data_IF_477020045865
#
_entry.id   IF_477020045865
#
_cell.length_a   1.000
_cell.length_b   1.000
_cell.length_c   1.000
_cell.angle_alpha   90.00
_cell.angle_beta   90.00
_cell.angle_gamma   90.00
#
_symmetry.space_group_name_H-M   'P 1'
#
loop_
_entity.id
_entity.type
_entity.pdbx_description
1 polymer ?
#
# COMPACT_ATOMS: atom_id res chain seq x y z
N UNK A 1 13.44 8.70 -0.95
CA UNK A 1 12.57 8.78 -0.58
C UNK A 1 12.36 7.96 0.48
N UNK A 2 11.35 8.00 1.86
CA UNK A 2 11.13 7.04 2.92
C UNK A 2 10.13 6.51 2.66
N UNK A 3 10.52 4.99 3.41
CA UNK A 3 9.91 4.28 3.91
C UNK A 3 9.58 3.79 4.88
N UNK A 4 8.55 2.68 4.87
CA UNK A 4 8.40 2.07 5.99
C UNK A 4 8.06 0.63 6.35
N UNK A 5 7.97 -0.46 7.11
CA UNK A 5 7.58 -1.43 7.55
C UNK A 5 7.23 -1.44 8.64
N UNK A 6 6.22 -2.18 9.08
CA UNK A 6 5.29 -2.58 10.17
C UNK A 6 5.53 -3.77 10.56
N UNK A 7 5.87 -4.92 11.13
CA UNK A 7 6.08 -6.30 11.61
C UNK A 7 5.37 -6.49 12.44
N UNK A 8 4.24 -6.83 12.62
CA UNK A 8 3.79 -7.28 14.19
C UNK A 8 3.90 -8.65 13.99
N UNK A 9 3.93 -9.37 15.39
CA UNK A 9 4.13 -10.73 16.03
C UNK A 9 2.83 -10.52 16.99
N UNK A 10 2.09 -12.47 17.07
CA UNK A 10 1.46 -12.84 17.84
C UNK A 10 2.27 -12.78 19.34
N UNK A 11 2.55 -12.83 19.61
CA UNK A 11 3.78 -13.04 20.79
C UNK A 11 4.34 -11.58 20.81
N UNK A 12 5.21 -11.27 21.84
CA UNK A 12 6.13 -10.82 22.72
C UNK A 12 7.23 -10.93 21.76
N UNK A 13 7.67 -9.92 21.20
CA UNK A 13 9.03 -9.41 19.79
C UNK A 13 10.38 -9.15 20.48
N UNK A 14 10.58 -9.20 21.77
CA UNK A 14 11.91 -9.19 22.20
C UNK A 14 12.85 -9.66 22.04
N UNK A 15 12.37 -11.16 22.15
CA UNK A 15 13.19 -11.76 21.75
C UNK A 15 14.50 -12.20 20.13
N UNK A 16 13.39 -11.49 18.98
CA UNK A 16 13.08 -11.72 17.73
C UNK A 16 13.31 -10.60 17.35
N UNK A 17 13.46 -9.44 17.74
CA UNK A 17 13.60 -8.47 17.61
C UNK A 17 15.06 -8.33 16.95
N UNK A 18 16.17 -8.56 17.42
CA UNK A 18 17.88 -8.46 16.42
C UNK A 18 17.33 -9.35 15.61
N UNK A 19 17.32 -10.65 15.87
CA UNK A 19 17.35 -11.29 14.23
C UNK A 19 16.51 -11.02 12.92
N UNK A 20 15.27 -10.45 13.02
CA UNK A 20 14.56 -9.57 12.33
C UNK A 20 15.22 -8.49 11.64
N UNK A 21 15.86 -7.43 12.53
CA UNK A 21 16.46 -6.39 11.94
C UNK A 21 17.66 -6.87 11.52
N UNK A 22 18.66 -7.77 11.64
CA UNK A 22 19.70 -8.34 10.84
C UNK A 22 19.16 -9.21 9.50
N UNK A 23 18.53 -9.68 9.40
CA UNK A 23 17.89 -9.98 8.37
C UNK A 23 17.10 -8.72 7.12
N UNK A 24 16.42 -8.15 7.67
CA UNK A 24 16.09 -6.73 7.30
C UNK A 24 17.45 -6.42 6.81
N UNK A 25 18.38 -5.99 7.12
CA UNK A 25 19.37 -5.30 7.04
C UNK A 25 20.21 -5.34 5.62
N UNK A 26 20.18 -7.04 5.13
CA UNK A 26 21.08 -7.50 4.35
C UNK A 26 20.48 -6.54 3.35
N UNK A 27 18.87 -6.56 3.02
CA UNK A 27 17.89 -6.23 2.02
C UNK A 27 17.99 -4.39 2.02
N UNK A 28 17.41 -3.90 2.88
CA UNK A 28 17.50 -2.36 3.02
C UNK A 28 18.59 -1.67 3.89
N UNK A 29 18.41 -0.28 3.34
CA UNK A 29 18.98 0.43 4.10
C UNK A 29 18.72 1.52 5.35
N UNK A 30 18.16 0.56 6.41
CA UNK A 30 17.64 0.99 7.68
C UNK A 30 18.44 2.26 8.48
N UNK A 31 17.31 3.03 7.68
CA UNK A 31 18.19 4.38 8.81
C UNK A 31 17.09 4.67 10.32
N UNK A 32 16.34 3.69 10.89
CA UNK A 32 15.76 4.24 12.20
C UNK A 32 14.80 2.85 11.96
N UNK A 33 15.03 2.17 13.67
CA UNK A 33 13.92 1.05 14.14
C UNK A 33 13.22 1.75 15.07
N UNK A 34 12.14 1.30 15.50
CA UNK A 34 10.79 1.63 16.60
C UNK A 34 10.33 -0.16 16.97
N UNK A 35 10.85 0.14 18.41
CA UNK A 35 9.89 -1.55 18.79
C UNK A 35 8.76 -1.34 19.89
N UNK A 36 7.75 -1.84 19.33
CA UNK A 36 6.78 -2.04 20.52
C UNK A 36 6.57 -3.62 20.81
N UNK A 37 5.87 -3.69 22.61
CA UNK A 37 6.00 -5.16 22.61
C UNK A 37 5.92 -6.01 21.32
N UNK A 38 4.20 -5.65 20.81
CA UNK A 38 3.87 -6.97 19.62
C UNK A 38 4.74 -6.63 17.84
N UNK A 39 5.10 -5.21 17.64
CA UNK A 39 5.09 -5.16 16.74
C UNK A 39 6.87 -4.10 16.05
N UNK A 40 7.27 -4.56 15.16
CA UNK A 40 8.84 -4.21 14.91
C UNK A 40 8.49 -2.94 13.40
N UNK A 41 8.77 -1.52 13.72
CA UNK A 41 8.75 -0.22 12.30
C UNK A 41 10.15 -0.34 12.02
N UNK A 42 10.28 -0.72 10.66
CA UNK A 42 11.76 -0.10 10.37
C UNK A 42 11.62 0.67 9.63
N UNK A 43 12.18 1.75 9.52
CA UNK A 43 12.50 3.24 8.56
C UNK A 43 13.58 2.68 7.86
N UNK A 44 13.20 3.06 5.98
CA UNK A 44 14.60 3.06 5.34
C UNK A 44 14.61 3.78 4.11
N UNK A 45 15.29 3.69 3.25
CA UNK A 45 15.49 4.53 1.60
C UNK A 45 15.84 3.77 0.98
N UNK A 46 15.24 3.40 0.05
CA UNK A 46 15.74 2.86 -1.20
C UNK A 46 14.89 1.74 -1.89
N UNK A 47 14.27 1.88 -3.09
CA UNK A 47 14.19 0.76 -3.72
C UNK A 47 14.65 -0.55 -3.15
N UNK A 48 13.63 -2.07 -3.67
CA UNK A 48 14.65 -3.63 -3.60
C UNK A 48 13.56 -3.63 -4.16
N UNK A 49 14.16 -4.92 -4.90
CA UNK A 49 13.73 -5.93 -5.99
C UNK A 49 13.39 -7.43 -4.79
N UNK A 50 13.86 -7.05 -3.53
CA UNK A 50 13.68 -7.98 -2.43
C UNK A 50 12.01 -8.89 -2.23
N UNK A 51 11.67 -9.60 -2.35
CA UNK A 51 10.55 -9.86 -1.58
C UNK A 51 10.47 -10.11 -0.41
N UNK A 52 9.73 -9.34 0.41
CA UNK A 52 9.29 -8.60 2.00
C UNK A 52 8.52 -9.90 2.26
N UNK A 53 7.68 -10.43 1.09
CA UNK A 53 6.57 -11.86 1.93
C UNK A 53 7.51 -13.15 1.71
N UNK A 54 8.36 -13.43 0.71
CA UNK A 54 9.25 -14.37 1.21
C UNK A 54 10.48 -14.19 2.32
N UNK A 55 11.00 -12.74 2.31
CA UNK A 55 11.31 -12.82 3.83
C UNK A 55 11.09 -13.23 5.04
N UNK A 56 10.13 -12.26 5.13
CA UNK A 56 9.14 -12.75 6.45
C UNK A 56 8.46 -14.48 6.71
N UNK A 57 8.07 -15.22 5.66
CA UNK A 57 8.32 -16.24 5.52
C UNK A 57 9.35 -17.03 6.02
N UNK A 58 10.18 -17.17 5.43
CA UNK A 58 11.16 -17.58 6.17
C UNK A 58 11.80 -17.40 7.70
N UNK A 59 11.58 -16.08 8.04
CA UNK A 59 11.61 -15.85 9.55
C UNK A 59 10.69 -16.25 10.36
N UNK A 60 9.46 -16.31 9.95
CA UNK A 60 8.37 -17.18 10.24
C UNK A 60 8.98 -18.67 10.40
N UNK A 61 9.85 -19.11 10.02
CA UNK A 61 9.93 -20.39 9.82
C UNK A 61 10.99 -20.66 10.54
N UNK A 62 11.92 -20.35 10.84
CA UNK A 62 12.99 -20.00 11.40
C UNK A 62 12.31 -19.68 12.94
N UNK A 63 11.84 -18.92 13.01
CA UNK A 63 11.84 -18.84 14.79
C UNK A 63 10.48 -19.05 15.07
N UNK A 64 9.56 -20.44 14.12
CA UNK A 64 8.42 -20.46 14.39
C UNK A 64 7.43 -19.44 15.20
N UNK A 65 7.35 -18.46 15.10
CA UNK A 65 6.53 -16.97 15.27
C UNK A 65 5.70 -16.87 13.99
N UNK A 66 4.56 -16.00 14.70
CA UNK A 66 3.33 -16.17 13.61
C UNK A 66 3.91 -14.59 13.50
N UNK A 67 3.90 -14.14 12.34
CA UNK A 67 4.70 -12.56 12.18
C UNK A 67 3.40 -12.09 10.77
N UNK A 68 3.04 -11.06 10.74
CA UNK A 68 2.63 -10.28 9.62
C UNK A 68 3.43 -8.77 9.19
N UNK A 69 3.42 -8.56 8.21
CA UNK A 69 4.19 -7.39 7.29
C UNK A 69 3.24 -6.18 6.65
N UNK A 70 3.63 -5.14 7.39
CA UNK A 70 2.66 -4.03 5.99
C UNK A 70 4.10 -3.47 5.76
N UNK A 71 3.94 -3.63 3.97
CA UNK A 71 5.06 -2.50 3.59
C UNK A 71 4.29 -0.78 2.80
N UNK A 72 4.70 0.12 3.36
CA UNK A 72 4.55 1.39 2.91
C UNK A 72 5.12 1.71 1.43
N UNK A 73 4.40 2.97 0.60
CA UNK A 73 4.59 3.11 -0.89
C UNK A 73 5.64 3.92 -0.06
N UNK A 74 6.49 5.19 -1.07
CA UNK A 74 7.27 6.18 -0.99
C UNK A 74 6.53 7.42 -0.45
N UNK A 75 7.50 7.78 0.56
CA UNK A 75 7.09 9.34 0.79
C UNK A 75 8.48 10.37 0.43
N UNK A 76 7.78 11.52 0.60
CA UNK A 76 8.75 12.90 0.39
C UNK A 76 9.60 13.00 1.95
N UNK A 77 9.10 13.50 2.62
CA UNK A 77 9.20 13.38 3.93
C UNK A 77 9.04 12.51 5.21
N UNK A 78 9.40 13.01 6.10
CA UNK A 78 9.52 12.15 7.63
C UNK A 78 8.04 11.89 8.39
N UNK A 79 7.69 13.78 7.80
CA UNK A 79 6.06 14.03 8.85
C UNK A 79 5.17 13.03 7.88
N UNK A 80 4.97 13.10 6.92
CA UNK A 80 3.66 12.51 6.12
C UNK A 80 3.83 10.84 6.08
N UNK A 81 5.05 10.72 6.18
CA UNK A 81 5.32 8.78 6.43
C UNK A 81 4.66 8.99 8.17
N UNK A 82 5.13 9.81 8.78
CA UNK A 82 4.72 9.34 10.26
C UNK A 82 2.75 9.85 10.52
N UNK A 83 2.48 10.40 9.83
CA UNK A 83 0.87 10.12 9.64
C UNK A 83 0.12 9.58 9.22
N UNK A 84 0.83 8.56 7.99
CA UNK A 84 0.96 7.93 7.06
C UNK A 84 0.61 6.87 8.32
N UNK A 85 1.63 6.29 9.06
CA UNK A 85 1.94 5.04 9.64
C UNK A 85 0.98 4.99 11.15
N UNK A 86 0.58 6.28 11.45
CA UNK A 86 -0.27 6.22 12.27
C UNK A 86 -1.35 6.05 11.86
N UNK A 87 -2.19 6.05 10.77
CA UNK A 87 -3.12 5.71 10.07
C UNK A 87 -3.15 4.44 10.05
N UNK A 88 -2.11 3.82 9.44
CA UNK A 88 -2.32 2.58 9.09
C UNK A 88 -2.02 1.80 10.60
N UNK A 89 -1.57 1.83 11.20
CA UNK A 89 -1.31 0.82 12.24
C UNK A 89 -3.25 0.98 13.19
N UNK A 90 -3.73 2.28 13.14
CA UNK A 90 -4.87 2.03 13.41
C UNK A 90 -6.29 1.40 12.79
N UNK A 91 -5.60 1.44 11.13
CA UNK A 91 -6.37 0.44 10.13
C UNK A 91 -6.33 -1.12 10.27
N UNK A 92 -5.14 -1.68 10.44
CA UNK A 92 -4.29 -2.58 10.91
C UNK A 92 -4.71 -3.20 12.08
N UNK A 93 -5.50 -2.86 12.96
CA UNK A 93 -6.17 -3.44 14.20
C UNK A 93 -7.75 -4.14 13.87
N UNK A 94 -8.08 -3.50 13.09
CA UNK A 94 -9.32 -3.65 11.94
C UNK A 94 -9.55 -5.29 11.15
N UNK A 95 -7.96 -5.49 11.22
CA UNK A 95 -8.29 -6.91 10.46
C UNK A 95 -7.17 -7.93 11.03
N UNK A 96 -8.03 -8.92 11.21
CA UNK A 96 -7.93 -9.79 12.02
C UNK A 96 -6.25 -10.71 11.53
N UNK A 97 -5.06 -10.78 12.57
CA UNK A 97 -4.20 -11.30 12.51
C UNK A 97 -3.72 -12.31 11.47
N UNK A 98 -4.14 -13.66 11.58
CA UNK A 98 -4.21 -14.68 10.47
C UNK A 98 -4.76 -14.34 8.94
N UNK A 99 -5.16 -13.29 8.97
CA UNK A 99 -6.09 -13.46 7.40
C UNK A 99 -5.41 -12.93 6.39
N UNK A 100 -3.81 -11.97 7.02
CA UNK A 100 -2.98 -12.05 5.96
C UNK A 100 -1.45 -11.98 6.42
N UNK A 101 -0.75 -12.51 6.02
CA UNK A 101 0.72 -12.71 6.04
C UNK A 101 1.55 -11.16 5.14
N UNK A 102 1.45 -10.94 4.46
CA UNK A 102 1.69 -9.49 3.91
C UNK A 102 0.39 -8.22 3.43
N UNK A 103 0.51 -7.32 3.81
CA UNK A 103 -0.54 -5.98 3.42
C UNK A 103 0.63 -5.04 2.55
N UNK A 104 -0.15 -4.47 1.54
CA UNK A 104 -0.06 -3.59 1.09
C UNK A 104 -0.96 -2.51 0.98
N UNK A 105 -1.37 -1.52 -0.27
CA UNK A 105 -2.40 -0.44 0.11
C UNK A 105 -3.30 -1.36 -0.69
N UNK A 106 -3.05 -2.39 -1.48
CA UNK A 106 -4.24 -2.92 -2.51
C UNK A 106 -5.09 -4.11 -1.00
N UNK A 107 -4.37 -4.95 -0.55
CA UNK A 107 -4.75 -5.53 0.34
C UNK A 107 -5.10 -5.10 1.79
N UNK A 108 -4.74 -3.92 1.48
CA UNK A 108 -5.15 -2.97 2.93
C UNK A 108 -6.60 -2.36 2.36
N UNK A 109 -7.24 -1.73 1.42
CA UNK A 109 -8.09 -1.27 0.69
C UNK A 109 -8.85 -2.79 0.61
N UNK A 110 -8.30 -3.67 -0.24
CA UNK A 110 -9.81 -4.92 -0.09
C UNK A 110 -10.37 -5.72 1.11
N UNK A 111 -9.30 -5.57 2.33
CA UNK A 111 -9.60 -6.04 3.45
C UNK A 111 -10.67 -4.88 4.74
N UNK A 112 -10.67 -3.66 3.64
CA UNK A 112 -11.13 -2.81 4.28
C UNK A 112 -12.56 -1.88 3.41
N UNK A 113 -13.11 -2.59 2.55
CA UNK A 113 -13.76 -2.26 1.44
C UNK A 113 -15.12 -2.21 2.00
N UNK A 114 -15.60 -2.55 2.91
CA UNK A 114 -17.02 -2.08 3.75
C UNK A 114 -16.98 -1.19 4.79
N UNK A 115 -15.33 -1.03 5.43
CA UNK A 115 -15.43 0.18 5.76
C UNK A 115 -14.43 1.25 5.63
N UNK A 116 -14.71 1.94 3.96
CA UNK A 116 -13.83 2.99 3.45
C UNK A 116 -14.19 4.02 3.93
N UNK A 117 -13.69 5.10 4.58
CA UNK A 117 -14.16 6.77 5.01
C UNK A 117 -13.14 7.25 4.17
N UNK A 118 -13.35 8.38 4.78
CA UNK A 118 -12.98 9.81 3.57
C UNK A 118 -11.35 9.55 4.06
N UNK A 119 -10.32 9.25 5.13
CA UNK A 119 -8.92 9.38 5.56
C UNK A 119 -8.12 8.04 4.79
N UNK A 120 -9.35 6.47 4.11
CA UNK A 120 -8.99 5.86 3.40
C UNK A 120 -8.80 6.14 2.02
N UNK A 121 -9.40 6.72 1.93
CA UNK A 121 -9.82 7.69 0.34
C UNK A 121 -8.71 8.32 0.38
N UNK A 122 -8.46 9.43 0.85
CA UNK A 122 -7.72 10.15 0.83
C UNK A 122 -6.12 9.68 0.92
N UNK A 123 -5.58 8.48 1.83
CA UNK A 123 -4.21 8.45 1.20
C UNK A 123 -4.08 6.77 0.15
N UNK A 124 -5.50 6.45 -0.09
CA UNK A 124 -5.26 5.84 -1.25
C UNK A 124 -5.14 6.45 -2.94
N UNK A 125 -5.97 7.26 -2.97
CA UNK A 125 -5.90 8.37 -3.99
C UNK A 125 -4.96 9.27 -3.96
N UNK A 126 -3.93 9.69 -2.69
CA UNK A 126 -2.54 10.53 -3.01
C UNK A 126 -3.34 12.00 -3.31
N UNK A 127 -2.28 12.02 -4.11
CA UNK A 127 -2.41 13.78 -4.73
C UNK A 127 -3.87 13.85 -5.59
N UNK A 128 -4.26 12.84 -5.96
CA UNK A 128 -5.61 12.95 -6.67
C UNK A 128 -6.79 12.75 -6.12
N UNK A 129 -6.79 12.75 -4.94
CA UNK A 129 -7.85 12.79 -3.79
C UNK A 129 -8.53 13.75 -4.16
N UNK A 130 -8.41 15.20 -4.68
CA UNK A 130 -9.00 16.48 -4.65
C UNK A 130 -8.63 16.70 -6.26
N UNK A 131 -8.15 16.03 -7.27
CA UNK A 131 -7.94 16.31 -8.69
C UNK A 131 -9.04 15.47 -9.68
N UNK A 132 -9.70 16.54 -9.55
CA UNK A 132 -11.21 15.97 -10.53
C UNK A 132 -11.46 16.10 -11.67
N UNK A 133 -10.12 16.22 -12.38
CA UNK A 133 -9.65 15.70 -13.64
C UNK A 133 -9.48 14.52 -13.77
N UNK A 134 -8.26 14.14 -13.28
CA UNK A 134 -7.71 13.34 -12.95
C UNK A 134 -9.03 11.84 -12.24
N UNK A 135 -9.89 11.77 -11.64
CA UNK A 135 -10.63 10.89 -11.40
C UNK A 135 -11.71 10.91 -11.82
N UNK A 136 -12.31 11.95 -13.06
CA UNK A 136 -13.39 12.15 -14.16
C UNK A 136 -12.77 11.07 -14.94
N UNK A 137 -11.42 11.54 -15.47
CA UNK A 137 -10.79 10.31 -16.45
C UNK A 137 -10.87 8.81 -16.54
N UNK A 138 -10.87 8.34 -14.49
CA UNK A 138 -10.80 7.50 -13.96
C UNK A 138 -12.01 6.54 -13.91
N UNK A 139 -13.43 7.46 -13.33
CA UNK A 139 -14.79 7.19 -13.19
C UNK A 139 -15.09 6.97 -14.64
N UNK A 140 -14.62 7.90 -15.74
CA UNK A 140 -15.34 7.51 -17.11
C UNK A 140 -14.59 6.33 -17.62
N UNK A 141 -13.71 5.95 -17.73
CA UNK A 141 -12.75 4.57 -17.84
C UNK A 141 -13.23 3.39 -17.71
N UNK A 142 -14.03 3.40 -15.72
CA UNK A 142 -14.57 2.60 -15.42
C UNK A 142 -15.88 1.93 -15.67
N UNK A 143 -16.36 3.36 -16.16
CA UNK A 143 -18.57 3.58 -16.31
C UNK A 143 -17.57 3.01 -18.01
N UNK A 144 -17.21 2.83 -18.41
CA UNK A 144 -16.76 2.26 -19.92
C UNK A 144 -16.54 0.55 -20.57
N UNK A 145 -17.06 0.23 -18.77
CA UNK A 145 -16.23 -1.17 -18.77
C UNK A 145 -14.64 -1.42 -19.21
N UNK A 146 -13.80 -0.55 -18.42
CA UNK A 146 -12.38 -0.50 -18.69
C UNK A 146 -12.01 -0.37 -20.23
N UNK A 147 -13.23 0.26 -21.27
CA UNK A 147 -12.96 -0.05 -22.73
C UNK A 147 -12.02 1.51 -23.41
N UNK A 148 -10.70 1.48 -23.48
CA UNK A 148 -10.23 2.74 -23.86
C UNK A 148 -10.89 3.58 -25.19
N UNK A 149 -10.97 3.11 -26.00
CA UNK A 149 -11.37 4.16 -27.03
C UNK A 149 -13.30 4.81 -27.14
N UNK A 150 -13.87 3.56 -25.88
CA UNK A 150 -15.26 4.32 -25.64
C UNK A 150 -15.03 5.54 -24.14
N UNK A 151 -14.23 5.19 -23.87
CA UNK A 151 -14.25 6.22 -22.72
C UNK A 151 -13.18 7.49 -23.37
N UNK A 152 -12.57 7.21 -24.05
CA UNK A 152 -11.51 8.50 -25.14
C UNK A 152 -12.49 9.36 -25.38
N UNK A 153 -13.08 8.49 -26.17
CA UNK A 153 -14.61 9.30 -27.13
C UNK A 153 -15.43 9.77 -25.85
N UNK A 154 -16.06 9.51 -24.88
CA UNK A 154 -16.56 10.40 -24.10
C UNK A 154 -16.12 11.07 -23.21
N UNK A 155 -14.89 10.87 -22.87
CA UNK A 155 -14.06 12.43 -22.33
C UNK A 155 -13.55 13.50 -23.32
N UNK A 156 -13.58 13.26 -24.84
CA UNK A 156 -13.52 14.15 -25.69
C UNK A 156 -11.91 14.29 -25.76
N UNK A 157 -10.80 12.99 -25.54
CA UNK A 157 -9.85 13.13 -25.05
C UNK A 157 -8.72 12.20 -26.69
N UNK A 158 -7.91 12.42 -27.04
CA UNK A 158 -7.43 11.05 -27.78
C UNK A 158 -7.02 9.83 -27.03
N UNK A 159 -7.63 8.84 -27.15
CA UNK A 159 -6.90 7.43 -26.56
C UNK A 159 -5.26 7.50 -25.80
N UNK A 160 -4.29 8.12 -26.64
CA UNK A 160 -3.26 7.86 -25.90
C UNK A 160 -3.13 9.19 -24.17
N UNK A 161 -3.65 9.85 -24.70
CA UNK A 161 -3.92 11.00 -23.85
C UNK A 161 -4.52 10.27 -22.18
N UNK A 162 -5.59 9.41 -22.62
CA UNK A 162 -5.99 8.52 -21.63
C UNK A 162 -5.15 7.78 -21.01
N UNK A 163 -4.27 6.95 -21.84
CA UNK A 163 -3.72 6.14 -21.45
C UNK A 163 -2.12 6.34 -20.93
N UNK A 164 -1.81 8.29 -20.56
CA UNK A 164 -0.97 8.42 -20.07
C UNK A 164 -1.37 8.74 -19.04
N UNK A 165 -2.71 9.52 -18.30
CA UNK A 165 -3.73 9.30 -17.56
C UNK A 165 -3.50 8.12 -16.60
N UNK A 166 -4.08 7.79 -17.26
CA UNK A 166 -4.04 5.78 -16.38
C UNK A 166 -2.32 5.42 -15.53
N UNK A 167 -1.29 5.73 -16.86
CA UNK A 167 -0.01 5.43 -16.44
C UNK A 167 0.40 6.38 -15.25
N UNK A 168 0.08 7.64 -15.46
CA UNK A 168 -0.03 8.53 -14.05
C UNK A 168 -0.24 8.16 -12.95
N UNK A 169 -2.06 7.66 -12.71
CA UNK A 169 -2.57 7.06 -11.63
C UNK A 169 -1.97 6.22 -11.25
N UNK A 170 -1.72 5.24 -12.07
CA UNK A 170 -0.58 3.91 -11.20
C UNK A 170 0.67 4.60 -10.31
N UNK A 171 1.28 5.39 -11.57
CA UNK A 171 2.66 5.70 -10.63
C UNK A 171 2.42 6.34 -9.60
N UNK A 172 1.44 6.93 -9.41
CA UNK A 172 1.22 8.03 -8.16
C UNK A 172 0.55 6.77 -7.41
N UNK A 173 0.09 6.03 -7.61
CA UNK A 173 -1.36 4.82 -6.13
C UNK A 173 -0.98 3.76 -6.24
N UNK A 174 -0.03 3.11 -7.37
CA UNK A 174 0.33 1.91 -7.44
C UNK A 174 -1.32 0.96 -7.73
N UNK A 175 -2.07 1.67 -8.06
CA UNK A 175 -3.39 1.04 -8.31
C UNK A 175 -3.43 0.83 -10.16
N UNK A 176 -3.30 -0.15 -11.03
CA UNK A 176 -3.83 -0.33 -12.45
C UNK A 176 -4.90 -0.31 -12.49
N UNK A 177 -6.22 0.63 -13.09
CA UNK A 177 -7.49 0.50 -12.61
C UNK A 177 -7.63 -0.23 -14.60
N UNK A 178 -6.46 -0.95 -15.20
CA UNK A 178 -6.61 -1.69 -16.74
C UNK A 178 -6.75 -3.34 -15.88
N UNK A 179 -6.70 -3.50 -14.73
CA UNK A 179 -6.54 -4.62 -13.95
C UNK A 179 -7.92 -5.09 -13.59
N UNK A 180 -8.82 -5.79 -13.59
CA UNK A 180 -9.74 -5.53 -12.98
C UNK A 180 -10.17 -5.75 -11.85
N UNK A 181 -9.09 -6.76 -10.32
CA UNK A 181 -8.52 -6.23 -8.91
C UNK A 181 -8.74 -4.87 -8.88
N UNK A 182 -7.60 -3.94 -9.35
CA UNK A 182 -7.33 -3.10 -9.12
C UNK A 182 -8.54 -1.78 -9.07
N UNK A 183 -8.97 -2.05 -10.46
CA UNK A 183 -10.12 -1.08 -11.08
C UNK A 183 -11.59 -1.17 -10.82
N UNK A 184 -11.82 -2.86 -9.51
CA UNK A 184 -13.05 -2.83 -8.55
C UNK A 184 -12.49 -2.25 -7.19
N UNK A 185 -11.32 -2.40 -7.16
CA UNK A 185 -11.34 -1.32 -5.83
C UNK A 185 -11.46 0.23 -5.95
N UNK A 186 -10.72 0.46 -6.56
CA UNK A 186 -10.52 2.29 -7.25
C UNK A 186 -12.19 2.75 -7.35
N UNK A 187 -12.86 1.76 -7.85
CA UNK A 187 -14.55 2.30 -8.05
C UNK A 187 -15.50 2.84 -6.91
N UNK A 188 -15.10 1.23 -5.83
CA UNK A 188 -15.88 2.04 -4.41
C UNK A 188 -15.43 3.22 -4.19
N UNK A 189 -14.08 3.81 -5.02
CA UNK A 189 -13.56 5.08 -4.01
C UNK A 189 -14.19 6.13 -4.61
N UNK A 190 -14.38 6.14 -5.69
CA UNK A 190 -14.89 7.52 -6.80
C UNK A 190 -15.98 6.79 -7.40
N UNK A 191 -17.30 6.28 -7.41
CA UNK A 191 -18.25 6.23 -7.73
C UNK A 191 -18.99 5.72 -6.43
#
# INVERSE_FOLDING_TARGET
MYRYLIIESKKEIKSEESPIISIFSEFIDITKVETEPYAIHIFYQQETDVSFLDVILNIMSDTLTDLRIYVSYQFENEDQLQLHMNFIKNKLKLIPFIKYVYIDDKILLRSLLNLIDHELKSYMLRKYNQDTSMLQSIKTYLECNQNMSSAAKKLYIHRNTLIQRLDKFYQTTGFDVRVFNDAFLIYHLVI
#
